data_IF_399252484907
#
_entry.id   IF_399252484907
#
_cell.length_a   1.000
_cell.length_b   1.000
_cell.length_c   1.000
_cell.angle_alpha   90.00
_cell.angle_beta   90.00
_cell.angle_gamma   90.00
#
_symmetry.space_group_name_H-M   'P 1'
#
loop_
_entity.id
_entity.type
_entity.pdbx_description
1 polymer ?
#
# COMPACT_ATOMS: atom_id res chain seq x y z
N UNK A 1 2.02 7.32 -18.91
CA UNK A 1 2.83 7.50 -17.55
C UNK A 1 4.21 7.41 -17.75
N UNK A 2 5.33 8.36 -17.76
CA UNK A 2 6.75 8.12 -17.92
C UNK A 2 6.76 7.85 -16.30
N UNK A 3 7.42 6.71 -15.65
CA UNK A 3 7.93 6.42 -14.76
C UNK A 3 9.75 7.27 -15.03
N UNK A 4 9.56 8.51 -14.31
CA UNK A 4 11.02 8.98 -14.02
C UNK A 4 12.17 7.96 -13.60
N UNK A 5 13.39 7.88 -14.69
CA UNK A 5 14.36 7.08 -14.35
C UNK A 5 14.77 7.71 -12.38
N UNK A 6 15.61 6.91 -12.03
CA UNK A 6 15.97 6.91 -10.73
C UNK A 6 17.43 7.68 -11.14
N UNK A 7 17.71 9.23 -10.45
CA UNK A 7 18.35 9.81 -10.79
C UNK A 7 19.90 9.04 -9.90
N UNK A 8 20.81 8.16 -10.78
CA UNK A 8 22.02 7.51 -10.12
C UNK A 8 23.18 8.77 -9.08
N UNK A 9 22.64 8.24 -7.97
CA UNK A 9 23.56 8.83 -6.89
C UNK A 9 25.10 8.50 -6.85
N UNK A 10 26.01 9.45 -7.02
CA UNK A 10 27.07 9.53 -7.17
C UNK A 10 27.94 8.19 -6.60
N UNK A 11 28.35 7.23 -6.70
CA UNK A 11 29.18 6.23 -6.19
C UNK A 11 29.97 6.92 -5.01
N UNK A 12 30.68 8.23 -5.32
CA UNK A 12 31.81 8.75 -4.80
C UNK A 12 31.65 10.59 -4.65
N UNK A 13 32.09 10.97 -3.43
CA UNK A 13 31.99 12.18 -3.24
C UNK A 13 30.89 13.02 -2.54
N UNK A 14 30.82 14.03 -2.84
CA UNK A 14 29.78 14.74 -1.34
C UNK A 14 28.50 14.17 -1.46
N UNK A 15 28.14 14.13 -3.05
CA UNK A 15 26.43 13.79 -2.86
C UNK A 15 26.00 12.45 -2.48
N UNK A 16 27.24 11.44 -2.58
CA UNK A 16 27.05 9.86 -1.99
C UNK A 16 27.17 10.19 -0.30
N UNK A 17 27.98 11.13 0.12
CA UNK A 17 27.85 11.54 1.69
C UNK A 17 26.56 11.92 2.05
N UNK A 18 25.99 12.66 1.49
CA UNK A 18 25.02 13.31 1.57
C UNK A 18 23.57 11.85 1.67
N UNK A 19 23.57 11.18 0.29
CA UNK A 19 22.60 10.02 0.40
C UNK A 19 23.23 9.20 1.76
N UNK A 20 24.21 9.03 2.33
CA UNK A 20 24.40 7.98 3.32
C UNK A 20 23.89 8.92 4.32
N UNK A 21 23.92 10.28 4.70
CA UNK A 21 23.40 10.49 6.13
C UNK A 21 22.04 10.41 5.93
N UNK A 22 21.33 10.42 4.90
CA UNK A 22 19.79 10.14 4.90
C UNK A 22 19.45 9.14 5.12
N UNK A 23 20.18 7.92 4.44
CA UNK A 23 19.88 6.34 4.71
C UNK A 23 20.46 6.00 5.78
N UNK A 24 21.09 6.70 7.13
CA UNK A 24 21.64 6.23 7.83
C UNK A 24 20.85 6.71 9.26
N UNK A 25 20.22 8.31 8.68
CA UNK A 25 18.83 8.69 9.94
C UNK A 25 17.78 7.78 9.73
N UNK A 26 17.38 7.39 8.34
CA UNK A 26 16.10 6.50 8.07
C UNK A 26 16.14 5.47 8.71
N UNK A 27 16.71 4.43 8.16
CA UNK A 27 17.34 3.08 9.03
C UNK A 27 17.33 3.32 10.52
N UNK A 28 18.33 4.17 11.07
CA UNK A 28 19.21 3.94 12.70
C UNK A 28 17.96 4.91 13.14
N UNK A 29 17.88 5.92 13.10
CA UNK A 29 17.15 6.86 13.80
C UNK A 29 17.91 7.36 14.91
N UNK A 30 19.70 7.80 14.52
CA UNK A 30 20.25 7.80 15.64
C UNK A 30 19.78 9.32 16.59
N UNK A 31 19.86 9.17 18.04
CA UNK A 31 19.52 9.83 19.21
C UNK A 31 20.47 10.70 18.95
N UNK A 32 21.49 11.54 18.94
CA UNK A 32 22.68 11.93 18.99
C UNK A 32 23.42 12.22 17.49
N UNK A 33 23.57 13.96 17.50
CA UNK A 33 24.88 14.12 16.10
C UNK A 33 26.35 13.12 16.11
N UNK A 34 26.56 12.92 17.38
CA UNK A 34 28.44 12.32 18.25
C UNK A 34 27.78 10.52 17.85
N UNK A 35 26.60 10.08 17.50
CA UNK A 35 26.08 8.82 17.37
C UNK A 35 26.09 8.67 15.45
N UNK A 36 25.62 9.56 15.12
CA UNK A 36 25.80 9.64 13.55
C UNK A 36 27.05 9.96 13.19
N UNK A 37 27.69 10.56 13.74
CA UNK A 37 29.18 10.80 12.81
C UNK A 37 30.05 9.64 13.44
N UNK A 38 29.63 8.88 14.25
CA UNK A 38 30.36 7.53 14.60
C UNK A 38 29.95 6.50 14.07
N UNK A 39 28.82 6.40 13.12
CA UNK A 39 28.02 5.47 12.64
C UNK A 39 28.60 5.90 11.23
N UNK A 40 28.77 6.99 10.51
CA UNK A 40 29.43 7.31 9.07
C UNK A 40 30.87 7.42 8.92
N UNK A 41 31.76 7.38 10.18
CA UNK A 41 32.97 7.52 10.45
C UNK A 41 33.32 9.14 10.11
N UNK A 42 32.19 9.95 10.09
CA UNK A 42 32.59 11.65 9.62
C UNK A 42 33.03 12.09 10.69
N UNK A 43 33.43 13.26 10.99
CA UNK A 43 33.56 14.23 12.17
C UNK A 43 32.74 14.63 12.03
N UNK A 44 32.61 15.23 13.64
CA UNK A 44 30.81 16.18 13.95
C UNK A 44 30.46 17.65 13.25
N UNK A 45 32.08 18.06 13.00
CA UNK A 45 31.96 19.69 12.38
C UNK A 45 31.46 19.20 10.82
N UNK A 46 32.46 18.24 10.01
CA UNK A 46 31.57 17.84 9.09
C UNK A 46 30.51 17.65 8.51
N UNK A 47 29.87 16.82 9.56
CA UNK A 47 28.49 16.02 9.71
C UNK A 47 27.46 16.93 9.55
N UNK A 48 28.12 18.64 10.49
CA UNK A 48 27.21 19.24 10.91
C UNK A 48 26.79 20.27 10.01
N UNK A 49 27.88 20.41 8.49
CA UNK A 49 27.47 21.19 7.54
C UNK A 49 26.81 20.61 6.50
N UNK A 50 26.55 18.91 6.74
CA UNK A 50 25.56 18.29 5.77
C UNK A 50 24.59 18.45 6.37
N UNK A 51 24.30 18.14 7.42
CA UNK A 51 23.12 18.52 8.36
C UNK A 51 22.08 19.95 8.19
N UNK A 52 23.02 20.66 8.08
CA UNK A 52 22.35 22.04 7.52
C UNK A 52 21.59 22.72 6.56
N UNK A 53 22.96 22.26 5.15
CA UNK A 53 22.75 21.81 3.89
C UNK A 53 21.11 21.08 3.66
N UNK A 54 21.43 19.86 4.35
CA UNK A 54 20.04 19.19 4.07
C UNK A 54 18.28 19.34 5.29
N UNK A 55 18.85 20.44 5.93
CA UNK A 55 17.79 21.51 6.67
C UNK A 55 17.48 22.33 5.58
N UNK A 56 18.39 22.79 5.19
CA UNK A 56 17.67 24.13 4.29
C UNK A 56 17.30 23.75 3.13
N UNK A 57 17.13 22.57 2.44
CA UNK A 57 16.56 22.29 1.33
C UNK A 57 15.41 21.30 1.73
N UNK A 58 14.95 21.12 2.99
CA UNK A 58 13.68 20.76 3.27
C UNK A 58 13.73 18.70 3.52
N UNK A 59 14.97 18.50 3.08
CA UNK A 59 14.98 16.68 3.22
C UNK A 59 15.14 16.09 4.66
N UNK A 60 15.43 16.95 5.77
CA UNK A 60 15.44 16.74 7.11
C UNK A 60 14.68 17.74 7.58
N UNK A 61 14.33 17.36 9.11
CA UNK A 61 13.08 18.81 9.78
C UNK A 61 14.07 18.25 10.93
N UNK A 62 13.56 18.92 12.09
CA UNK A 62 13.82 19.09 13.93
C UNK A 62 13.44 17.54 13.73
N UNK A 63 14.83 17.10 14.73
CA UNK A 63 14.52 15.14 15.05
C UNK A 63 15.23 14.45 13.95
N UNK A 64 16.02 15.16 12.71
CA UNK A 64 16.28 14.54 12.03
C UNK A 64 15.15 13.49 11.15
N UNK A 65 14.27 13.56 10.84
CA UNK A 65 13.44 13.16 10.31
C UNK A 65 13.09 13.16 9.18
N UNK A 66 13.37 12.51 8.01
CA UNK A 66 13.68 12.46 6.56
C UNK A 66 12.00 13.06 5.69
N UNK A 67 12.14 14.25 5.26
CA UNK A 67 10.98 14.48 4.28
C UNK A 67 10.68 13.37 3.03
N UNK A 68 9.20 12.83 2.70
CA UNK A 68 9.04 11.61 1.80
C UNK A 68 9.48 12.30 0.66
N UNK A 69 9.07 13.49 0.30
CA UNK A 69 9.36 13.39 -1.09
C UNK A 69 10.91 13.83 -1.72
N UNK A 70 11.14 15.33 -0.73
CA UNK A 70 12.73 15.26 -1.00
C UNK A 70 13.52 13.69 -1.27
N UNK A 71 13.12 12.69 -0.17
CA UNK A 71 14.31 11.73 0.43
C UNK A 71 14.49 10.81 -1.07
N UNK A 72 13.59 10.85 -1.92
CA UNK A 72 13.00 10.01 -3.41
C UNK A 72 14.45 10.39 -4.29
N UNK A 73 14.79 11.97 -4.33
CA UNK A 73 15.37 12.31 -5.48
C UNK A 73 17.13 12.17 -4.61
N UNK A 74 17.50 12.18 -3.48
CA UNK A 74 18.77 12.42 -2.65
C UNK A 74 19.42 10.56 -2.02
N UNK A 75 18.36 9.69 -1.71
CA UNK A 75 18.52 8.28 -1.74
C UNK A 75 17.15 7.63 -1.65
N UNK A 76 16.88 7.00 -2.73
CA UNK A 76 15.71 6.69 -3.34
C UNK A 76 16.02 4.78 -2.77
N UNK A 77 17.36 4.59 -2.71
CA UNK A 77 17.09 3.54 -1.98
C UNK A 77 16.64 3.02 -0.37
N UNK A 78 16.58 3.79 -0.12
CA UNK A 78 16.08 4.01 1.55
C UNK A 78 14.76 3.46 1.12
N UNK A 79 13.99 3.48 0.12
CA UNK A 79 12.30 2.74 -0.17
C UNK A 79 12.48 0.82 -0.75
N UNK A 80 13.49 1.54 -1.27
CA UNK A 80 13.73 -0.90 -1.99
C UNK A 80 13.98 -1.26 -1.06
N UNK A 81 13.26 -2.61 -1.12
CA UNK A 81 12.56 -3.63 -0.53
C UNK A 81 13.82 -4.49 -0.77
N UNK A 82 14.84 -4.66 -2.06
CA UNK A 82 15.57 -5.85 -2.57
C UNK A 82 17.06 -5.38 -1.69
N UNK A 83 17.09 -4.36 -1.19
CA UNK A 83 18.27 -3.51 -1.09
C UNK A 83 19.40 -4.05 -0.06
N UNK A 84 20.83 -4.32 -0.67
CA UNK A 84 21.48 -4.99 -0.07
C UNK A 84 22.56 -6.07 0.27
N UNK A 85 23.89 -6.14 0.46
CA UNK A 85 24.13 -7.72 0.75
C UNK A 85 23.78 -8.48 1.64
N UNK A 86 23.14 -7.80 2.68
CA UNK A 86 22.36 -8.14 3.80
C UNK A 86 21.24 -8.32 3.97
N UNK A 87 20.78 -8.75 2.94
CA UNK A 87 19.21 -8.86 2.97
C UNK A 87 18.86 -10.37 3.40
N UNK A 88 18.37 -10.82 4.31
CA UNK A 88 18.22 -11.92 5.00
C UNK A 88 16.94 -12.57 4.20
N UNK A 89 17.11 -12.98 3.02
CA UNK A 89 16.42 -13.99 2.08
C UNK A 89 15.48 -14.58 2.80
N UNK A 90 15.79 -14.96 3.58
CA UNK A 90 14.80 -15.79 4.22
C UNK A 90 13.79 -15.31 5.06
N UNK A 91 14.12 -13.93 5.85
CA UNK A 91 13.22 -12.74 6.45
C UNK A 91 12.03 -12.29 5.31
N UNK A 92 12.65 -11.71 4.79
CA UNK A 92 11.88 -11.22 3.54
C UNK A 92 10.68 -11.90 2.88
N UNK A 93 11.24 -13.41 2.37
CA UNK A 93 10.85 -14.48 2.03
C UNK A 93 9.36 -14.83 2.81
N UNK A 94 9.76 -15.10 4.26
CA UNK A 94 9.01 -14.97 5.37
C UNK A 94 7.62 -13.81 5.70
N UNK A 95 8.21 -13.15 5.59
CA UNK A 95 7.19 -11.29 5.56
C UNK A 95 6.44 -12.02 4.24
N UNK A 96 6.98 -11.37 3.10
CA UNK A 96 6.17 -11.72 1.71
C UNK A 96 4.71 -13.23 2.14
N UNK A 97 5.23 -13.81 2.31
CA UNK A 97 4.22 -15.24 2.91
C UNK A 97 3.29 -14.67 3.81
N UNK A 98 3.61 -14.30 4.80
CA UNK A 98 2.76 -13.61 5.96
C UNK A 98 1.59 -12.53 5.25
N UNK A 99 1.90 -11.76 4.29
CA UNK A 99 1.57 -10.98 3.51
C UNK A 99 0.56 -11.46 2.24
N UNK A 100 1.20 -12.68 1.59
CA UNK A 100 0.12 -13.24 0.89
C UNK A 100 -0.74 -13.84 1.73
N UNK A 101 -0.86 -14.58 2.86
CA UNK A 101 -1.92 -15.38 4.19
C UNK A 101 -3.14 -14.07 3.70
N UNK A 102 -3.03 -13.16 4.36
CA UNK A 102 -3.51 -11.93 4.56
C UNK A 102 -4.45 -11.89 3.01
N UNK A 103 -3.55 -11.17 2.10
CA UNK A 103 -4.24 -10.79 0.79
C UNK A 103 -5.01 -11.73 0.30
N UNK A 104 -5.02 -13.49 0.93
CA UNK A 104 -5.80 -14.22 0.39
C UNK A 104 -6.73 -14.33 1.15
N UNK A 105 -7.18 -14.25 2.04
CA UNK A 105 -8.27 -14.34 3.30
C UNK A 105 -8.97 -12.77 2.91
N UNK A 106 -8.36 -11.71 2.39
CA UNK A 106 -9.32 -10.59 2.53
C UNK A 106 -10.26 -10.90 1.08
N UNK A 107 -9.28 -11.36 -0.24
CA UNK A 107 -9.78 -11.44 -1.90
C UNK A 107 -11.07 -12.24 -1.46
N UNK A 108 -10.74 -13.91 -0.23
CA UNK A 108 -12.02 -14.67 -0.37
C UNK A 108 -13.21 -13.61 0.50
N UNK A 109 -12.56 -12.99 1.52
CA UNK A 109 -14.20 -11.74 1.90
C UNK A 109 -14.55 -11.07 0.95
N UNK A 110 -13.86 -10.55 0.12
CA UNK A 110 -14.45 -9.87 -1.06
C UNK A 110 -15.22 -10.33 -2.20
N UNK A 111 -14.94 -11.89 -2.41
CA UNK A 111 -15.40 -12.58 -2.99
C UNK A 111 -17.03 -13.76 -2.79
N UNK A 112 -16.64 -13.37 -1.53
CA UNK A 112 -17.91 -13.90 -0.72
C UNK A 112 -19.15 -13.17 -0.40
N UNK A 113 -18.58 -11.60 -0.20
CA UNK A 113 -19.23 -10.33 -0.63
C UNK A 113 -19.86 -10.35 -1.90
N UNK A 114 -19.06 -10.50 -3.03
CA UNK A 114 -19.54 -10.35 -4.15
C UNK A 114 -21.19 -11.38 -4.41
N UNK A 115 -20.11 -13.16 -3.87
CA UNK A 115 -21.34 -14.23 -4.50
C UNK A 115 -22.55 -13.82 -3.58
N UNK A 116 -22.42 -12.90 -2.20
CA UNK A 116 -23.86 -12.51 -1.19
C UNK A 116 -24.78 -11.68 -2.21
N UNK A 117 -23.79 -10.82 -2.81
CA UNK A 117 -24.56 -9.83 -3.32
C UNK A 117 -25.45 -10.23 -4.96
N UNK A 118 -24.89 -11.15 -5.44
CA UNK A 118 -25.17 -11.65 -6.72
C UNK A 118 -26.60 -12.74 -5.96
N UNK A 119 -26.87 -13.36 -4.76
CA UNK A 119 -28.03 -14.78 -4.98
C UNK A 119 -27.03 -15.88 -4.78
N UNK A 120 -26.11 -16.22 -4.76
CA UNK A 120 -25.15 -16.97 -4.97
C UNK A 120 -24.77 -17.79 -3.33
N UNK A 121 -24.73 -18.74 -3.32
CA UNK A 121 -24.14 -19.21 -1.72
C UNK A 121 -22.76 -19.07 -2.40
N UNK A 122 -22.13 -18.05 -1.27
CA UNK A 122 -20.76 -18.39 -1.00
C UNK A 122 -19.89 -19.66 -0.48
N UNK A 123 -18.30 -20.09 -1.21
CA UNK A 123 -17.85 -21.26 -0.69
C UNK A 123 -17.57 -20.91 1.18
N UNK A 124 -17.34 -19.63 1.60
CA UNK A 124 -17.09 -19.17 2.86
C UNK A 124 -17.71 -17.90 3.36
N UNK A 125 -18.16 -18.17 4.98
CA UNK A 125 -19.10 -17.31 5.21
C UNK A 125 -18.26 -15.94 5.61
N UNK A 126 -18.24 -14.48 4.68
CA UNK A 126 -17.77 -13.90 4.82
C UNK A 126 -17.30 -13.15 6.84
N UNK A 127 -18.10 -13.47 7.50
CA UNK A 127 -17.98 -12.91 8.98
C UNK A 127 -17.07 -14.25 9.90
N UNK A 128 -16.98 -15.41 8.85
CA UNK A 128 -16.31 -16.32 9.84
C UNK A 128 -14.28 -15.90 9.32
N UNK A 129 -14.42 -15.06 8.20
CA UNK A 129 -12.89 -14.61 7.77
C UNK A 129 -12.49 -13.77 8.30
N UNK A 130 -13.37 -12.35 9.06
CA UNK A 130 -13.04 -11.82 9.55
C UNK A 130 -11.96 -11.57 10.58
N UNK A 131 -12.04 -12.37 11.97
CA UNK A 131 -11.06 -12.61 12.75
C UNK A 131 -9.78 -13.30 12.47
N UNK A 132 -10.21 -14.36 11.32
CA UNK A 132 -8.81 -14.44 10.82
C UNK A 132 -7.88 -13.64 9.84
N UNK A 133 -8.48 -12.71 9.34
CA UNK A 133 -8.12 -11.07 8.49
C UNK A 133 -7.64 -10.49 9.28
N UNK A 134 -8.04 -10.51 10.74
CA UNK A 134 -7.84 -8.98 11.87
C UNK A 134 -6.14 -10.00 12.55
N UNK A 135 -6.44 -11.62 12.61
CA UNK A 135 -4.98 -12.41 13.38
C UNK A 135 -3.87 -11.98 12.26
N UNK A 136 -4.11 -12.05 10.40
CA UNK A 136 -2.62 -12.43 9.49
C UNK A 136 -2.64 -10.83 9.52
N UNK A 137 -2.97 -9.98 9.65
CA UNK A 137 -2.60 -8.82 10.06
C UNK A 137 -1.46 -8.47 11.23
N UNK A 138 -2.27 -8.91 12.22
CA UNK A 138 -1.32 -8.68 13.60
C UNK A 138 -0.05 -9.47 13.15
N UNK A 139 -0.07 -10.43 12.67
CA UNK A 139 1.01 -11.34 12.72
C UNK A 139 2.21 -10.92 11.78
N UNK A 140 1.59 -9.98 10.88
CA UNK A 140 2.50 -9.29 9.84
C UNK A 140 2.99 -7.91 10.80
N UNK A 141 2.43 -7.32 11.47
CA UNK A 141 2.91 -6.25 11.94
C UNK A 141 3.63 -6.73 13.43
N UNK A 142 3.52 -7.65 13.74
CA UNK A 142 4.31 -8.00 15.45
C UNK A 142 5.62 -8.72 14.38
N UNK A 143 5.63 -9.18 13.43
CA UNK A 143 7.00 -9.97 12.46
C UNK A 143 7.65 -8.64 12.13
N UNK A 144 7.22 -7.62 11.41
CA UNK A 144 8.03 -6.27 10.92
C UNK A 144 8.29 -5.78 12.31
N UNK A 145 7.54 -5.63 13.59
CA UNK A 145 7.95 -4.90 14.91
C UNK A 145 9.41 -6.03 15.36
N UNK A 146 9.00 -7.30 15.03
CA UNK A 146 10.21 -7.71 15.56
C UNK A 146 11.54 -7.98 14.68
N UNK A 147 11.61 -7.85 13.41
CA UNK A 147 12.70 -7.61 12.46
C UNK A 147 13.15 -5.94 12.92
N UNK A 148 12.86 -5.10 12.81
CA UNK A 148 12.77 -3.41 12.91
C UNK A 148 13.70 -3.37 14.27
N UNK A 149 13.53 -4.27 15.85
CA UNK A 149 13.91 -4.49 16.77
C UNK A 149 15.58 -5.55 16.65
N UNK A 150 15.67 -6.59 15.84
CA UNK A 150 16.85 -7.33 15.58
C UNK A 150 17.52 -6.81 14.22
N UNK A 151 17.44 -6.14 13.46
CA UNK A 151 18.36 -6.05 12.26
C UNK A 151 18.06 -4.91 11.52
N UNK A 152 19.46 -4.50 10.88
CA UNK A 152 19.11 -3.27 10.42
C UNK A 152 18.39 -2.89 8.96
N UNK A 153 17.65 -4.50 8.47
CA UNK A 153 16.82 -4.65 7.38
C UNK A 153 15.47 -4.62 7.95
N UNK A 154 14.16 -4.46 7.56
CA UNK A 154 13.99 -3.34 6.59
C UNK A 154 14.23 -2.07 7.68
N UNK A 155 14.73 -1.22 6.63
CA UNK A 155 15.21 0.42 7.36
C UNK A 155 13.14 1.04 7.92
N UNK A 156 13.79 1.62 8.59
CA UNK A 156 12.29 2.25 9.23
C UNK A 156 11.05 2.75 7.91
N UNK A 157 11.53 3.30 7.02
CA UNK A 157 10.85 3.50 5.82
C UNK A 157 10.12 2.31 5.10
N UNK A 158 10.49 1.68 4.82
CA UNK A 158 10.00 0.15 4.08
C UNK A 158 9.29 -1.16 5.04
N UNK A 159 9.51 -0.64 6.79
CA UNK A 159 8.84 -1.47 7.65
C UNK A 159 7.55 -0.41 7.62
N UNK A 160 7.65 0.64 8.19
CA UNK A 160 6.10 1.35 7.55
C UNK A 160 5.61 1.16 6.52
N UNK A 161 5.57 1.22 5.14
CA UNK A 161 5.24 0.68 3.91
C UNK A 161 4.56 -0.58 3.82
N UNK A 162 5.41 -1.69 4.29
CA UNK A 162 4.50 -3.07 4.47
C UNK A 162 3.67 -2.82 5.76
N UNK A 163 3.62 -2.37 6.55
CA UNK A 163 2.47 -2.09 7.92
C UNK A 163 1.23 -1.16 7.24
N UNK A 164 1.60 -0.30 6.26
CA UNK A 164 0.50 0.17 5.84
C UNK A 164 -0.26 -0.38 4.94
N UNK A 165 0.73 -1.51 3.92
CA UNK A 165 0.20 -2.72 3.09
C UNK A 165 -1.02 -3.58 3.72
N UNK A 166 -0.21 -4.15 4.82
CA UNK A 166 -0.90 -4.95 6.04
C UNK A 166 -2.00 -4.35 6.10
N UNK A 167 -2.34 -3.21 6.35
CA UNK A 167 -3.35 -2.44 7.47
C UNK A 167 -4.62 -2.59 5.88
N UNK A 168 -4.29 -2.09 5.00
CA UNK A 168 -4.64 -1.72 3.49
C UNK A 168 -5.46 -3.07 3.08
N UNK A 169 -4.96 -4.35 3.28
CA UNK A 169 -5.40 -5.89 3.00
C UNK A 169 -6.71 -5.98 4.23
N UNK A 170 -6.35 -5.65 5.51
CA UNK A 170 -7.36 -5.66 6.43
C UNK A 170 -8.38 -5.11 6.29
N UNK A 171 -8.58 -3.44 5.89
CA UNK A 171 -9.27 -2.59 5.89
C UNK A 171 -10.54 -3.49 4.56
N UNK A 172 -10.00 -3.60 3.45
CA UNK A 172 -9.97 -4.21 2.66
C UNK A 172 -11.36 -5.18 2.65
N UNK A 173 -11.02 -6.17 3.74
CA UNK A 173 -11.58 -7.51 3.84
C UNK A 173 -12.72 -7.05 5.19
N UNK A 174 -12.60 -5.80 5.72
CA UNK A 174 -13.70 -4.94 6.54
C UNK A 174 -14.66 -4.44 6.14
N UNK A 175 -14.23 -3.79 4.78
CA UNK A 175 -14.94 -3.27 3.61
C UNK A 175 -16.03 -4.48 2.92
N UNK A 176 -15.33 -5.49 2.30
CA UNK A 176 -16.19 -6.89 2.39
C UNK A 176 -17.55 -7.25 3.00
N UNK A 177 -16.70 -7.30 4.06
CA UNK A 177 -17.99 -7.74 5.32
C UNK A 177 -18.91 -6.95 5.29
N UNK A 178 -18.59 -5.15 5.60
CA UNK A 178 -19.41 -3.89 5.69
C UNK A 178 -20.63 -4.50 4.11
N UNK A 179 -19.64 -4.41 3.27
CA UNK A 179 -20.85 -4.75 1.81
C UNK A 179 -21.68 -6.24 2.24
N UNK A 180 -21.24 -7.42 2.63
CA UNK A 180 -22.09 -8.19 2.59
C UNK A 180 -23.09 -8.12 3.88
N UNK A 181 -23.02 -7.46 4.58
CA UNK A 181 -24.02 -6.82 5.55
C UNK A 181 -25.00 -6.27 5.09
N UNK A 182 -24.93 -5.40 3.80
CA UNK A 182 -25.78 -4.52 2.98
C UNK A 182 -26.66 -5.55 2.51
N UNK A 183 -26.04 -6.51 1.04
CA UNK A 183 -26.11 -7.05 0.81
C UNK A 183 -27.43 -7.80 1.44
N UNK A 184 -27.09 -8.21 2.51
CA UNK A 184 -28.06 -8.83 3.15
C UNK A 184 -29.33 -8.38 3.52
N UNK A 185 -29.24 -6.71 3.65
CA UNK A 185 -30.79 -6.27 3.81
C UNK A 185 -31.56 -5.91 2.41
N UNK A 186 -30.64 -6.05 1.61
CA UNK A 186 -31.45 -5.45 -0.21
C UNK A 186 -32.31 -6.92 -0.63
N UNK A 187 -33.53 -6.50 -1.13
CA UNK A 187 -34.18 -7.58 -2.13
C UNK A 187 -33.20 -7.37 -3.32
N UNK A 188 -32.34 -8.50 -3.81
CA UNK A 188 -31.37 -7.79 -4.99
C UNK A 188 -32.12 -8.33 -6.12
N UNK A 189 -32.68 -9.18 -6.62
CA UNK A 189 -33.90 -9.34 -7.09
C UNK A 189 -34.74 -8.02 -7.86
N UNK A 190 -34.85 -7.04 -7.09
CA UNK A 190 -35.49 -5.60 -7.04
C UNK A 190 -34.84 -4.76 -8.03
N UNK A 191 -33.12 -4.49 -8.08
CA UNK A 191 -32.78 -3.60 -8.59
C UNK A 191 -31.90 -3.76 -9.73
N UNK A 192 -32.38 -5.04 -10.95
CA UNK A 192 -32.46 -5.09 -12.29
C UNK A 192 -31.39 -4.22 -12.68
N UNK A 193 -31.07 -3.45 -13.91
CA UNK A 193 -29.70 -3.43 -14.23
C UNK A 193 -28.80 -2.91 -13.53
N UNK A 194 -29.31 -1.87 -12.11
CA UNK A 194 -28.37 -2.16 -10.75
C UNK A 194 -27.55 -3.47 -10.99
N UNK A 195 -28.28 -4.36 -10.86
CA UNK A 195 -27.23 -5.69 -10.25
C UNK A 195 -26.11 -5.90 -10.77
N UNK A 196 -26.68 -6.07 -12.34
CA UNK A 196 -25.29 -6.17 -13.16
C UNK A 196 -23.98 -5.14 -12.89
N UNK A 197 -24.20 -3.53 -13.26
CA UNK A 197 -23.39 -2.93 -12.75
C UNK A 197 -22.12 -2.82 -11.63
N UNK A 198 -23.27 -3.13 -10.40
CA UNK A 198 -22.04 -3.63 -9.33
C UNK A 198 -21.70 -5.01 -9.11
N UNK A 199 -22.27 -6.04 -9.80
CA UNK A 199 -21.23 -7.40 -10.12
C UNK A 199 -20.32 -6.93 -11.39
N UNK A 200 -19.97 -5.79 -12.24
CA UNK A 200 -19.23 -5.57 -12.91
C UNK A 200 -18.20 -4.40 -12.17
N UNK A 201 -18.42 -3.77 -11.05
CA UNK A 201 -17.67 -3.19 -10.43
C UNK A 201 -17.20 -3.86 -9.24
N UNK A 202 -17.65 -5.38 -9.46
CA UNK A 202 -17.07 -6.42 -8.43
C UNK A 202 -15.64 -6.69 -9.33
N UNK A 203 -16.19 -7.08 -10.13
CA UNK A 203 -15.07 -7.96 -10.92
C UNK A 203 -14.07 -7.14 -11.77
N UNK A 204 -14.13 -5.74 -11.94
CA UNK A 204 -12.48 -4.57 -12.11
C UNK A 204 -12.51 -4.75 -10.95
N UNK A 205 -13.12 -4.78 -9.59
CA UNK A 205 -11.96 -4.62 -8.72
C UNK A 205 -10.94 -6.04 -8.26
N UNK A 206 -11.84 -7.31 -8.78
CA UNK A 206 -10.50 -8.45 -8.77
C UNK A 206 -9.77 -8.62 -9.76
N UNK A 207 -9.86 -7.53 -11.26
CA UNK A 207 -8.79 -7.22 -11.97
C UNK A 207 -7.62 -6.69 -11.13
N UNK A 208 -8.15 -5.29 -10.76
CA UNK A 208 -7.25 -4.43 -9.74
C UNK A 208 -6.55 -5.01 -9.09
N UNK A 209 -6.94 -6.33 -7.78
CA UNK A 209 -6.18 -6.89 -7.21
C UNK A 209 -5.60 -7.76 -7.81
N UNK A 210 -5.70 -8.46 -9.04
CA UNK A 210 -4.74 -9.17 -9.59
C UNK A 210 -3.42 -8.70 -9.85
N UNK A 211 -3.70 -7.45 -10.70
CA UNK A 211 -2.62 -6.13 -10.98
C UNK A 211 -1.73 -5.99 -9.34
N UNK A 212 -2.43 -5.18 -8.29
CA UNK A 212 -1.26 -5.80 -7.43
C UNK A 212 -1.17 -6.51 -6.44
N UNK A 213 -1.30 -7.93 -6.29
CA UNK A 213 -0.66 -9.30 -6.62
C UNK A 213 0.51 -9.66 -7.14
N UNK A 214 0.36 -9.18 -8.87
CA UNK A 214 1.64 -8.87 -9.95
C UNK A 214 2.33 -8.38 -9.45
N UNK A 215 2.72 -6.73 -8.27
CA UNK A 215 3.37 -5.97 -8.30
C UNK A 215 3.73 -6.58 -7.01
N UNK A 216 3.10 -6.69 -5.81
CA UNK A 216 3.41 -6.87 -4.38
C UNK A 216 4.48 -8.32 -4.45
N UNK A 217 4.04 -9.51 -5.40
CA UNK A 217 4.48 -10.40 -4.90
C UNK A 217 5.30 -11.20 -6.07
N UNK A 218 5.37 -10.02 -7.19
CA UNK A 218 6.50 -10.72 -8.39
C UNK A 218 6.82 -9.61 -8.85
N UNK A 219 6.85 -8.39 -8.46
CA UNK A 219 7.76 -7.48 -8.87
C UNK A 219 7.13 -6.82 -10.06
N UNK A 220 6.47 -7.13 -10.69
CA UNK A 220 6.11 -6.66 -11.71
C UNK A 220 5.26 -5.36 -12.55
N UNK A 221 6.29 -4.24 -12.10
CA UNK A 221 5.55 -2.72 -11.92
C UNK A 221 5.19 -2.37 -13.66
N UNK A 222 5.73 -3.42 -14.41
CA UNK A 222 4.98 -2.81 -15.75
C UNK A 222 3.24 -3.06 -15.95
N UNK A 223 2.91 -4.06 -14.50
CA UNK A 223 0.96 -3.54 -14.63
C UNK A 223 1.13 -2.39 -13.81
N UNK A 224 1.70 -1.63 -13.71
CA UNK A 224 1.05 -0.28 -13.01
C UNK A 224 -0.09 0.81 -13.92
N UNK A 225 0.69 0.56 -15.09
CA UNK A 225 -0.08 1.77 -16.27
C UNK A 225 -1.81 0.58 -16.77
N UNK A 226 -1.26 -0.94 -16.48
CA UNK A 226 -2.50 -1.70 -16.72
C UNK A 226 -4.11 -1.58 -15.99
N UNK A 227 -3.15 -1.62 -14.54
CA UNK A 227 -3.86 -1.49 -13.16
C UNK A 227 -4.63 0.19 -13.32
N UNK A 228 -3.85 1.37 -13.45
CA UNK A 228 -4.97 2.75 -13.87
C UNK A 228 -5.71 3.07 -15.02
N UNK A 229 -5.62 1.69 -16.25
CA UNK A 229 -6.59 2.10 -16.68
C UNK A 229 -7.64 1.07 -16.62
N UNK A 230 -7.39 0.09 -15.57
CA UNK A 230 -9.02 -0.64 -14.79
C UNK A 230 -9.43 0.11 -13.98
N UNK A 231 -8.80 0.76 -13.25
CA UNK A 231 -9.22 2.00 -12.13
C UNK A 231 -9.98 3.19 -13.06
N UNK A 232 -9.61 3.74 -13.82
CA UNK A 232 -10.20 4.99 -14.94
C UNK A 232 -11.69 4.03 -14.94
N UNK A 233 -11.69 2.81 -15.51
CA UNK A 233 -12.95 2.09 -15.91
C UNK A 233 -13.75 1.45 -15.08
N UNK A 234 -13.17 1.23 -13.62
CA UNK A 234 -13.96 1.22 -12.29
C UNK A 234 -14.47 2.58 -11.68
N UNK A 235 -14.00 3.39 -12.17
CA UNK A 235 -14.19 5.03 -11.77
C UNK A 235 -15.55 5.15 -12.52
N UNK A 236 -15.63 4.80 -13.84
CA UNK A 236 -16.43 5.13 -14.81
C UNK A 236 -17.81 4.77 -14.41
N UNK A 237 -17.73 3.19 -14.55
CA UNK A 237 -18.48 2.16 -13.70
C UNK A 237 -19.33 2.68 -12.36
N UNK A 238 -18.38 3.24 -11.36
CA UNK A 238 -19.03 3.95 -10.01
C UNK A 238 -20.09 4.79 -10.59
N UNK A 239 -19.10 5.52 -11.37
CA UNK A 239 -19.95 7.29 -11.41
C UNK A 239 -21.54 7.00 -12.49
N UNK A 240 -21.47 5.95 -13.02
CA UNK A 240 -22.36 5.52 -13.70
C UNK A 240 -23.98 5.16 -12.49
N UNK A 241 -22.95 3.99 -11.90
CA UNK A 241 -23.82 3.59 -10.85
C UNK A 241 -24.27 4.33 -10.28
N UNK A 242 -23.99 5.70 -9.82
CA UNK A 242 -24.48 6.83 -8.95
C UNK A 242 -25.45 6.96 -9.66
N UNK A 243 -25.35 7.68 -10.70
CA UNK A 243 -26.00 7.89 -11.61
C UNK A 243 -27.94 6.86 -11.53
N UNK A 244 -27.63 5.91 -11.70
CA UNK A 244 -28.45 4.91 -11.75
C UNK A 244 -29.33 5.17 -10.25
N UNK A 245 -28.32 4.69 -9.22
CA UNK A 245 -29.13 4.61 -8.06
C UNK A 245 -29.89 6.29 -7.63
N UNK A 246 -29.53 6.85 -8.31
CA UNK A 246 -30.57 8.58 -7.99
C UNK A 246 -32.01 8.28 -8.23
N UNK A 247 -32.15 7.01 -9.36
CA UNK A 247 -33.75 6.84 -9.72
C UNK A 247 -34.35 5.55 -9.13
N UNK A 248 -33.97 5.60 -8.12
CA UNK A 248 -34.71 4.58 -6.91
C UNK A 248 -35.16 5.44 -5.67
N UNK A 249 -36.23 4.18 -4.73
CA UNK A 249 -36.58 4.76 -3.85
C UNK A 249 -35.54 5.00 -2.70
N UNK A 250 -36.36 5.86 -1.47
CA UNK A 250 -35.32 6.48 -0.70
C UNK A 250 -34.76 5.44 0.04
N UNK A 251 -35.31 4.69 0.35
CA UNK A 251 -34.47 3.32 1.28
C UNK A 251 -33.76 2.63 0.40
N UNK A 252 -34.04 2.17 -1.00
CA UNK A 252 -33.22 1.56 -1.83
C UNK A 252 -32.05 2.53 -1.83
N UNK A 253 -32.16 3.41 -2.28
CA UNK A 253 -30.82 4.47 -2.69
C UNK A 253 -29.81 4.63 -1.40
N UNK A 254 -30.41 4.24 -0.35
CA UNK A 254 -29.89 4.73 0.60
C UNK A 254 -28.43 3.15 1.04
N UNK A 255 -29.00 1.99 0.58
CA UNK A 255 -28.02 1.26 0.73
C UNK A 255 -27.32 0.65 -0.60
N UNK A 256 -28.23 1.25 -1.72
CA UNK A 256 -27.08 0.87 -2.57
C UNK A 256 -25.90 1.97 -2.79
N UNK A 257 -26.69 3.47 -2.54
CA UNK A 257 -25.02 4.89 -2.34
C UNK A 257 -23.88 4.42 -1.34
N UNK A 258 -24.65 3.09 -0.21
CA UNK A 258 -23.60 2.96 0.89
C UNK A 258 -22.55 2.10 0.19
N UNK A 259 -23.18 1.01 -0.41
CA UNK A 259 -22.63 -0.26 -1.46
C UNK A 259 -21.42 0.49 -1.94
N UNK A 260 -21.86 1.47 -3.01
CA UNK A 260 -20.83 1.95 -3.98
C UNK A 260 -19.87 2.93 -3.14
N UNK A 261 -20.18 3.36 -2.29
CA UNK A 261 -19.00 4.20 -1.53
C UNK A 261 -18.25 3.09 -0.91
N UNK A 262 -18.49 1.91 0.03
CA UNK A 262 -17.46 0.84 0.20
C UNK A 262 -16.75 0.01 -0.99
N UNK A 263 -17.48 -0.06 -2.29
CA UNK A 263 -16.59 -0.57 -3.18
C UNK A 263 -15.44 0.30 -3.38
N UNK A 264 -15.98 1.74 -3.96
CA UNK A 264 -15.04 2.70 -4.45
C UNK A 264 -14.09 3.06 -3.53
N UNK A 265 -14.26 2.73 -1.90
CA UNK A 265 -12.88 2.81 -0.84
C UNK A 265 -12.39 1.41 -1.14
N UNK A 266 -12.76 0.17 -1.22
CA UNK A 266 -12.14 -1.25 -1.48
C UNK A 266 -11.06 -1.00 -2.68
N UNK A 267 -11.76 -0.18 -3.66
CA UNK A 267 -10.71 0.13 -4.55
C UNK A 267 -9.31 0.64 -4.46
N UNK A 268 -9.95 2.06 -3.75
CA UNK A 268 -9.10 3.42 -3.24
C UNK A 268 -7.93 2.58 -2.67
N UNK A 269 -8.09 1.41 -1.57
CA UNK A 269 -6.82 0.33 -0.96
C UNK A 269 -6.19 -0.09 -1.56
N UNK A 270 -6.53 -1.00 -2.67
CA UNK A 270 -5.85 -1.80 -3.88
C UNK A 270 -4.55 -0.81 -4.43
N UNK A 271 -4.96 0.12 -5.00
CA UNK A 271 -4.21 1.03 -5.60
C UNK A 271 -3.34 1.77 -4.75
N UNK A 272 -3.34 2.12 -3.62
CA UNK A 272 -2.52 2.93 -2.70
C UNK A 272 -1.64 1.79 -2.58
N UNK A 273 -2.00 0.11 -2.27
CA UNK A 273 -1.26 -0.67 -1.62
C UNK A 273 -0.14 -1.45 -2.98
N UNK A 274 -0.54 -1.23 -4.61
CA UNK A 274 0.33 -0.87 -5.50
C UNK A 274 1.20 -0.21 -5.75
N UNK A 275 0.75 1.05 -5.34
CA UNK A 275 1.38 2.28 -5.34
C UNK A 275 2.84 2.09 -4.64
N UNK A 276 2.39 2.07 -2.86
CA UNK A 276 3.68 1.84 -1.78
C UNK A 276 4.09 0.59 -2.42
N UNK A 277 4.14 -0.53 -2.68
CA UNK A 277 4.54 -1.38 -3.56
C UNK A 277 5.48 -1.35 -4.42
N UNK A 278 5.02 -0.74 -5.94
CA UNK A 278 5.53 0.10 -6.85
C UNK A 278 7.41 0.70 -6.15
N UNK A 279 6.97 1.57 -4.95
CA UNK A 279 7.75 1.80 -4.55
C UNK A 279 8.68 1.46 -4.02
N UNK A 280 8.34 0.39 -2.97
CA UNK A 280 9.02 -0.19 -2.75
C UNK A 280 10.44 -1.57 -3.44
N UNK A 281 9.36 -1.75 -4.29
CA UNK A 281 10.50 -2.12 -5.59
C UNK A 281 11.53 -1.23 -6.25
N UNK A 282 11.29 -0.15 -6.56
CA UNK A 282 12.30 1.23 -7.52
C UNK A 282 12.48 1.98 -6.85
N UNK A 283 11.97 2.39 -5.33
CA UNK A 283 12.93 3.29 -4.62
C UNK A 283 11.88 4.81 -5.07
N UNK A 284 10.81 4.71 -6.34
CA UNK A 284 10.54 5.76 -7.10
C UNK A 284 8.99 6.01 -6.35
N UNK A 285 8.35 7.29 -6.31
CA UNK A 285 7.16 7.76 -6.03
C UNK A 285 6.44 7.73 -7.05
N UNK A 286 5.23 6.96 -7.74
CA UNK A 286 4.24 7.40 -9.06
C UNK A 286 3.86 8.91 -9.40
N UNK A 287 3.87 9.19 -9.85
CA UNK A 287 3.57 10.24 -10.26
C UNK A 287 2.31 10.54 -10.16
N UNK A 288 1.19 9.55 -10.26
CA UNK A 288 -0.36 9.55 -9.57
C UNK A 288 -0.82 9.60 -8.05
N UNK A 289 -0.16 10.16 -7.12
CA UNK A 289 -0.59 10.57 -5.52
C UNK A 289 -1.12 11.77 -5.69
N UNK A 290 -2.93 11.86 -5.43
CA UNK A 290 -3.31 12.78 -5.54
C UNK A 290 -2.88 12.96 -4.36
N UNK A 291 -2.63 14.84 -3.81
CA UNK A 291 -2.73 15.06 -2.84
C UNK A 291 -3.91 14.80 -1.91
#
# INVERSE_FOLDING_TARGET
MRWSQPHTVPETGREATLARVIETIDQRAPETKAELADDLGLSEHYLSELLQELKSEGVIRKGYVVDEEAVFERAPAVSELHRGEDTDDDTLERLLKQLRRLEMVTTDQYRAARARFAGDEPDQVVDELEPLANERCLVVLQELKSITLTTDWPGNRVASDLGIVAKNFEIIGDRACYIADIAAKMETDSVGIVHDHVLDIFDGGLAIKDHVVAVLFHADVERMDRLYAEEDEVHRMLDELFELVTAYEPEMYGHLATMTRALERTIYYWIHIAELTARLHTGLTPEHIPD
#
